data_IF_824336523349
#
_entry.id   IF_824336523349
#
_cell.length_a   1.000
_cell.length_b   1.000
_cell.length_c   1.000
_cell.angle_alpha   90.00
_cell.angle_beta   90.00
_cell.angle_gamma   90.00
#
_symmetry.space_group_name_H-M   'P 1'
#
loop_
_entity.id
_entity.type
_entity.pdbx_description
1 polymer ?
#
# COMPACT_ATOMS: atom_id res chain seq x y z
N UNK A 1 -1.59 -4.24 -2.64
CA UNK A 1 -1.95 -2.85 -2.85
C UNK A 1 -2.99 -2.14 -2.19
N UNK A 2 -4.28 -3.19 -2.35
CA UNK A 2 -5.78 -3.17 -1.98
C UNK A 2 -5.96 -3.12 -0.53
N UNK A 3 -5.47 -4.27 0.09
CA UNK A 3 -5.00 -4.30 1.51
C UNK A 3 -4.25 -3.69 2.15
N UNK A 4 -3.64 -3.16 1.60
CA UNK A 4 -2.46 -1.65 2.23
C UNK A 4 -2.96 -0.98 2.36
N UNK A 5 -3.51 -0.36 1.28
CA UNK A 5 -4.25 1.14 1.34
C UNK A 5 -5.28 0.89 2.36
N UNK A 6 -6.32 0.21 1.93
CA UNK A 6 -7.07 -0.48 3.20
C UNK A 6 -6.91 -0.32 4.95
N UNK A 7 -5.73 -0.98 4.95
CA UNK A 7 -4.58 -1.02 6.15
C UNK A 7 -4.30 0.46 6.77
N UNK A 8 -3.26 0.60 5.70
CA UNK A 8 -3.02 2.16 6.48
C UNK A 8 -4.07 3.52 6.28
N UNK A 9 -5.15 3.90 5.72
CA UNK A 9 -6.16 3.94 6.01
C UNK A 9 -6.79 4.07 7.69
N UNK A 10 -6.88 3.09 7.66
CA UNK A 10 -7.36 2.64 9.00
C UNK A 10 -6.71 3.37 9.97
N UNK A 11 -4.70 3.21 9.68
CA UNK A 11 -4.05 3.56 10.38
C UNK A 11 -3.85 5.29 10.59
N UNK A 12 -4.49 5.95 9.74
CA UNK A 12 -4.25 7.71 9.85
C UNK A 12 -4.29 8.01 11.13
N UNK A 13 -3.44 8.59 11.26
CA UNK A 13 -3.76 9.35 12.88
C UNK A 13 -3.43 8.39 14.25
N UNK A 14 -2.65 7.19 14.05
CA UNK A 14 -2.10 6.37 15.05
C UNK A 14 -0.94 6.49 15.05
N UNK A 15 -0.26 6.14 16.11
CA UNK A 15 1.30 5.61 16.45
C UNK A 15 1.43 4.29 16.07
N UNK A 16 0.30 3.62 15.65
CA UNK A 16 0.94 2.06 15.09
C UNK A 16 1.74 1.96 13.79
N UNK A 17 2.68 1.36 13.63
CA UNK A 17 3.33 1.23 12.52
C UNK A 17 2.43 -0.17 11.99
N UNK A 18 3.20 0.21 10.46
CA UNK A 18 2.77 -0.86 9.50
C UNK A 18 3.71 -1.28 8.79
N UNK A 19 3.24 -2.85 9.00
CA UNK A 19 4.86 -3.66 8.44
C UNK A 19 3.49 -4.26 7.06
N UNK A 20 4.84 -4.33 5.67
CA UNK A 20 4.07 -5.02 4.48
C UNK A 20 4.79 -6.29 4.16
N UNK A 21 3.90 -6.99 4.02
CA UNK A 21 4.49 -8.39 2.99
C UNK A 21 4.06 -8.56 1.56
N UNK A 22 5.14 -8.32 0.72
CA UNK A 22 4.58 -8.39 -0.40
C UNK A 22 4.03 -9.69 -1.02
N UNK A 23 2.67 -10.23 -0.80
CA UNK A 23 2.14 -11.60 -1.56
C UNK A 23 1.12 -11.27 -2.38
N UNK A 24 0.86 -9.57 -2.57
CA UNK A 24 -0.37 -9.56 -3.94
C UNK A 24 0.57 -9.75 -5.16
N UNK A 25 -0.70 -9.68 -6.00
CA UNK A 25 -0.19 -9.34 -7.99
C UNK A 25 0.41 -7.82 -7.88
N UNK A 26 0.86 -6.58 -7.19
CA UNK A 26 0.42 -5.23 -7.38
C UNK A 26 1.79 -5.20 -7.05
N UNK A 27 1.49 -4.87 -5.58
CA UNK A 27 2.32 -4.80 -4.80
C UNK A 27 3.19 -3.60 -4.81
N UNK A 28 2.78 -2.27 -5.46
CA UNK A 28 3.56 -0.90 -5.85
C UNK A 28 3.95 -0.32 -4.91
N UNK A 29 3.39 -0.59 -3.56
CA UNK A 29 3.58 0.68 -2.82
C UNK A 29 5.10 -0.54 -1.66
N UNK A 30 4.62 -1.59 -1.60
CA UNK A 30 6.25 -2.35 -0.97
C UNK A 30 7.41 -1.87 -2.16
N UNK A 31 7.12 -2.34 -3.31
CA UNK A 31 8.43 -2.20 -3.98
C UNK A 31 8.80 -0.75 -4.12
N UNK A 32 7.94 0.04 -4.22
CA UNK A 32 8.39 1.90 -4.28
C UNK A 32 9.09 1.91 -2.77
N UNK A 33 9.17 1.53 -1.40
CA UNK A 33 9.70 1.62 -0.15
C UNK A 33 10.66 0.48 -0.61
N UNK A 34 10.81 -0.10 -1.64
CA UNK A 34 12.40 -0.96 -1.71
C UNK A 34 12.11 -2.12 -0.50
N UNK A 35 11.13 -2.96 -0.20
CA UNK A 35 10.80 -4.07 0.75
C UNK A 35 10.22 -4.96 -0.49
N UNK A 36 11.85 -5.99 -0.07
CA UNK A 36 12.03 -7.90 -0.99
C UNK A 36 10.91 -8.19 -1.14
N UNK A 37 10.73 -8.72 -2.20
CA UNK A 37 9.62 -10.06 -2.89
C UNK A 37 9.47 -11.28 -1.45
N UNK A 38 10.25 -11.63 -1.37
CA UNK A 38 10.88 -12.72 -0.32
C UNK A 38 10.26 -12.46 0.82
N UNK A 39 9.36 -12.90 1.63
CA UNK A 39 8.78 -13.24 2.29
C UNK A 39 9.87 -12.93 3.67
N UNK A 40 10.57 -13.90 3.66
CA UNK A 40 11.90 -13.95 4.83
C UNK A 40 12.52 -12.59 4.84
N UNK A 41 12.68 -11.98 3.73
CA UNK A 41 13.45 -10.74 3.85
C UNK A 41 12.53 -10.20 4.20
N UNK A 42 11.51 -9.83 4.11
CA UNK A 42 10.57 -8.87 4.40
C UNK A 42 10.11 -9.29 5.68
N UNK A 43 10.11 -10.12 6.63
CA UNK A 43 9.70 -10.59 7.51
C UNK A 43 11.61 -10.03 8.62
N UNK A 44 12.84 -9.99 7.95
CA UNK A 44 13.75 -9.67 8.63
C UNK A 44 13.70 -7.89 8.71
N UNK A 45 13.12 -7.15 7.87
CA UNK A 45 13.21 -6.19 8.07
C UNK A 45 12.29 -5.20 8.95
N UNK A 46 10.81 -6.21 8.81
CA UNK A 46 10.02 -5.84 10.08
C UNK A 46 10.54 -6.29 11.29
N UNK A 47 11.31 -7.35 11.59
CA UNK A 47 12.23 -7.62 12.50
C UNK A 47 13.08 -6.50 13.38
N UNK A 48 14.30 -6.35 12.24
CA UNK A 48 14.63 -5.23 12.50
C UNK A 48 14.36 -4.12 13.54
N UNK A 49 12.93 -3.35 12.97
CA UNK A 49 11.84 -2.21 13.75
C UNK A 49 12.63 -1.20 13.47
N UNK A 50 13.05 -1.03 12.32
CA UNK A 50 13.35 0.42 11.40
C UNK A 50 12.33 1.02 10.74
N UNK A 51 11.77 2.11 10.48
CA UNK A 51 10.80 2.65 10.17
C UNK A 51 11.10 3.88 9.45
N UNK A 52 9.78 4.61 8.67
CA UNK A 52 10.13 5.96 8.19
C UNK A 52 8.76 6.66 8.36
N UNK A 53 8.97 7.59 8.41
CA UNK A 53 6.81 8.27 8.17
C UNK A 53 6.87 8.08 6.78
N UNK A 54 5.30 7.92 6.53
CA UNK A 54 5.06 7.94 5.31
C UNK A 54 4.02 9.13 5.20
N UNK A 55 3.96 9.68 3.66
CA UNK A 55 2.81 10.68 3.61
C UNK A 55 1.95 10.06 3.06
N UNK A 56 0.90 10.34 3.10
CA UNK A 56 -0.10 9.99 1.84
C UNK A 56 -1.12 11.91 1.18
N UNK A 57 -2.30 11.41 0.38
CA UNK A 57 -2.40 12.28 -0.32
C UNK A 57 -4.54 11.70 -0.25
N UNK A 58 -5.44 12.65 -0.25
CA UNK A 58 -5.98 12.49 -0.24
C UNK A 58 -7.20 12.91 -1.77
N UNK A 59 -8.30 12.55 -1.80
CA UNK A 59 -9.39 13.09 -3.00
C UNK A 59 -10.56 12.97 -2.33
N UNK A 60 -11.43 14.18 -2.12
CA UNK A 60 -12.84 13.52 -1.52
C UNK A 60 -12.55 12.95 -0.28
N UNK A 61 -11.65 13.29 0.54
CA UNK A 61 -11.35 12.61 2.06
C UNK A 61 -11.41 11.17 2.20
N UNK A 62 -10.67 10.71 1.01
CA UNK A 62 -10.37 9.12 0.72
C UNK A 62 -9.02 8.95 0.69
N UNK A 63 -8.09 8.72 1.63
CA UNK A 63 -6.82 8.91 1.38
C UNK A 63 -6.29 7.67 0.52
N UNK A 64 -4.77 7.73 -0.10
CA UNK A 64 -4.36 6.93 -0.73
C UNK A 64 -2.90 7.09 -0.67
N UNK A 65 -2.11 6.18 -0.56
CA UNK A 65 -0.32 5.55 -0.50
C UNK A 65 0.45 5.54 -1.66
N UNK A 66 -0.24 5.10 -2.89
CA UNK A 66 0.80 4.96 -4.30
C UNK A 66 0.40 5.68 -4.84
N UNK A 67 -0.82 5.40 -5.63
CA UNK A 67 -1.57 5.89 -7.17
C UNK A 67 -2.93 5.97 -6.88
N UNK A 68 -2.82 7.25 -7.37
CA UNK A 68 -4.95 7.25 -7.56
C UNK A 68 -5.22 7.68 -8.84
N UNK A 69 -6.40 6.99 -9.84
CA UNK A 69 -6.50 7.50 -10.92
C UNK A 69 -8.03 7.47 -11.35
N UNK A 70 -8.16 8.43 -12.45
CA UNK A 70 -9.51 8.89 -13.17
C UNK A 70 -9.51 9.12 -14.28
N UNK A 71 -10.73 8.98 -14.75
CA UNK A 71 -11.30 8.80 -16.20
C UNK A 71 -11.14 7.55 -16.78
N UNK A 72 -10.56 7.32 -17.89
CA UNK A 72 -11.10 6.35 -18.81
C UNK A 72 -10.59 5.14 -18.47
N UNK A 73 -8.76 4.97 -17.85
CA UNK A 73 -7.74 4.11 -17.63
C UNK A 73 -8.52 3.39 -15.92
N UNK A 74 -9.31 4.55 -15.15
CA UNK A 74 -9.85 3.82 -13.72
C UNK A 74 -10.93 3.21 -14.27
N UNK A 75 -12.32 3.40 -15.06
CA UNK A 75 -12.99 2.83 -15.65
C UNK A 75 -12.90 1.75 -15.78
N UNK A 76 -11.86 1.20 -17.18
CA UNK A 76 -11.51 0.22 -17.79
C UNK A 76 -10.89 -1.16 -16.75
N UNK A 77 -9.84 -0.21 -15.70
CA UNK A 77 -9.19 -1.02 -14.39
C UNK A 77 -10.89 -1.33 -13.32
N UNK A 78 -11.65 -0.68 -13.23
CA UNK A 78 -11.92 -1.36 -12.86
C UNK A 78 -13.41 -2.62 -13.05
N UNK A 79 -13.82 -2.64 -14.00
CA UNK A 79 -14.30 -3.66 -14.80
C UNK A 79 -13.98 -4.64 -15.21
N UNK A 80 -12.45 -4.67 -14.96
CA UNK A 80 -12.12 -5.49 -15.55
C UNK A 80 -11.90 -6.71 -13.54
N UNK A 81 -11.18 -5.15 -12.35
CA UNK A 81 -11.20 -6.21 -11.41
C UNK A 81 -12.53 -7.06 -10.88
N UNK A 82 -13.80 -6.71 -11.74
CA UNK A 82 -15.16 -7.17 -11.58
C UNK A 82 -15.43 -8.67 -12.34
N UNK A 83 -14.78 -9.07 -13.27
CA UNK A 83 -14.56 -10.57 -13.64
C UNK A 83 -13.78 -11.21 -13.23
#
# INVERSE_FOLDING_TARGET
DGTVNETAAALCNSYTRLGIIPCGSGNGLARHLGIPVDIDDALAIIGRGKYIVCDYASVNEMPFFCTFGVGFDAEVSWRFAKQ
#
